data_IF_942210376391
#
_entry.id   IF_942210376391
#
_cell.length_a   1.000
_cell.length_b   1.000
_cell.length_c   1.000
_cell.angle_alpha   90.00
_cell.angle_beta   90.00
_cell.angle_gamma   90.00
#
_symmetry.space_group_name_H-M   'P 1'
#
loop_
_entity.id
_entity.type
_entity.pdbx_description
1 polymer ?
#
# COMPACT_ATOMS: atom_id res chain seq x y z
N UNK A 1 1.58 18.30 -30.13
CA UNK A 1 1.50 18.30 -29.98
C UNK A 1 1.34 19.06 -29.87
N UNK A 2 1.20 18.23 -29.86
CA UNK A 2 1.35 18.49 -29.35
C UNK A 2 1.62 18.43 -28.84
N UNK A 3 1.79 17.95 -28.90
CA UNK A 3 1.90 18.10 -29.48
C UNK A 3 2.56 18.42 -28.56
N UNK A 4 1.73 17.80 -29.06
CA UNK A 4 1.89 17.86 -28.27
C UNK A 4 1.68 18.12 -28.19
N UNK A 5 1.91 17.78 -28.45
CA UNK A 5 2.01 17.92 -28.35
C UNK A 5 1.86 18.16 -28.44
N UNK A 6 1.69 17.77 -27.57
CA UNK A 6 1.23 18.11 -27.10
C UNK A 6 0.92 18.90 -27.13
N UNK A 7 1.22 18.19 -27.42
CA UNK A 7 1.55 18.61 -27.68
C UNK A 7 1.10 18.87 -27.14
N UNK A 8 0.59 18.63 -27.21
CA UNK A 8 0.91 18.84 -27.28
C UNK A 8 0.92 19.30 -26.53
N UNK A 9 0.31 19.42 -26.48
CA UNK A 9 0.70 19.04 -26.41
C UNK A 9 0.75 19.09 -25.67
N UNK A 10 0.14 19.35 -25.62
CA UNK A 10 0.52 19.50 -25.21
C UNK A 10 0.59 19.82 -24.92
N UNK A 11 0.97 19.39 -24.40
CA UNK A 11 1.24 19.69 -24.98
C UNK A 11 0.63 20.21 -24.39
N UNK A 12 0.87 20.08 -24.16
CA UNK A 12 1.13 20.04 -24.27
C UNK A 12 0.85 20.52 -24.04
N UNK A 13 0.91 19.89 -23.67
CA UNK A 13 0.74 19.76 -23.93
C UNK A 13 0.68 19.93 -23.31
N UNK A 14 0.27 20.90 -22.93
CA UNK A 14 1.11 20.51 -22.89
C UNK A 14 1.10 21.06 -22.78
N UNK A 15 1.11 20.69 -21.92
CA UNK A 15 1.16 20.82 -21.86
C UNK A 15 1.59 20.71 -21.48
N UNK A 16 1.54 20.85 -21.22
CA UNK A 16 1.86 20.40 -21.87
C UNK A 16 2.06 20.54 -20.91
N UNK A 17 2.46 20.17 -20.58
CA UNK A 17 2.91 19.87 -21.29
C UNK A 17 3.63 19.13 -20.94
N UNK A 18 3.26 18.89 -20.89
CA UNK A 18 3.28 18.22 -21.57
C UNK A 18 3.94 17.71 -21.51
N UNK A 19 3.97 17.58 -21.29
CA UNK A 19 4.43 16.68 -21.66
C UNK A 19 4.97 16.30 -21.27
N UNK A 20 5.54 15.85 -21.69
CA UNK A 20 5.54 15.18 -21.29
C UNK A 20 5.89 14.61 -21.37
N UNK A 21 6.29 14.19 -20.57
CA UNK A 21 6.63 13.95 -21.23
C UNK A 21 7.42 13.57 -20.99
N UNK A 22 7.50 12.92 -20.67
CA UNK A 22 8.18 12.94 -20.24
C UNK A 22 9.13 12.93 -19.79
N UNK A 23 8.80 12.54 -19.17
CA UNK A 23 8.93 11.97 -18.26
C UNK A 23 9.17 11.80 -17.67
N UNK A 24 9.28 11.34 -17.33
CA UNK A 24 9.36 11.18 -16.42
C UNK A 24 9.14 10.22 -15.70
N UNK A 25 9.55 10.19 -15.19
CA UNK A 25 9.61 9.26 -14.47
C UNK A 25 8.17 8.27 -14.45
N UNK A 26 8.45 8.01 -14.88
CA UNK A 26 7.73 7.19 -15.30
C UNK A 26 6.92 6.59 -15.14
N UNK A 27 6.26 5.95 -15.03
CA UNK A 27 5.63 5.18 -15.38
C UNK A 27 4.69 5.24 -14.89
N UNK A 28 4.47 5.22 -13.54
CA UNK A 28 3.40 5.04 -12.13
C UNK A 28 2.69 6.21 -12.30
N UNK A 29 3.45 7.14 -12.59
CA UNK A 29 3.27 8.69 -12.64
C UNK A 29 2.27 8.79 -13.52
N UNK A 30 2.28 8.08 -14.78
CA UNK A 30 1.63 8.66 -15.96
C UNK A 30 -0.26 7.99 -15.26
N UNK A 31 -0.17 6.79 -15.16
CA UNK A 31 -1.07 6.25 -14.40
C UNK A 31 -2.41 6.63 -13.68
N UNK A 32 -1.86 7.67 -12.64
CA UNK A 32 -2.23 8.44 -11.55
C UNK A 32 -2.54 7.39 -10.90
N UNK A 33 -3.24 7.62 -9.75
CA UNK A 33 -3.76 6.90 -8.61
C UNK A 33 -4.83 5.85 -8.65
N UNK A 34 -4.68 4.49 -8.63
CA UNK A 34 -5.71 3.52 -8.55
C UNK A 34 -6.89 3.95 -7.85
N UNK A 35 -6.23 4.55 -6.66
CA UNK A 35 -7.28 4.91 -5.13
C UNK A 35 -7.73 6.21 -5.42
N UNK A 36 -7.42 6.94 -3.96
CA UNK A 36 -7.70 8.29 -4.33
C UNK A 36 -6.71 8.92 -3.16
N UNK A 37 -6.09 10.10 -4.03
CA UNK A 37 -5.15 10.77 -3.61
C UNK A 37 -5.44 11.38 -2.36
N UNK A 38 -4.78 11.56 -1.42
CA UNK A 38 -5.09 11.94 0.07
C UNK A 38 -4.37 13.11 0.21
N UNK A 39 -4.25 14.07 0.39
CA UNK A 39 -3.58 15.26 0.53
C UNK A 39 -2.76 14.68 2.34
N UNK A 40 -1.46 14.69 2.46
CA UNK A 40 -0.48 14.46 3.24
C UNK A 40 -0.25 12.94 3.25
N UNK A 41 -1.01 12.14 2.36
CA UNK A 41 -0.63 10.85 2.06
C UNK A 41 -0.63 10.17 0.90
N UNK A 42 -0.47 11.27 -0.42
CA UNK A 42 -0.47 10.39 -1.70
C UNK A 42 -1.50 9.81 -2.14
N UNK A 43 -1.39 8.97 -3.12
CA UNK A 43 -1.99 7.70 -3.47
C UNK A 43 -2.96 6.67 -2.69
N UNK A 44 -3.63 6.40 -1.83
CA UNK A 44 -4.70 5.49 -0.76
C UNK A 44 -4.84 4.66 -1.37
N UNK A 45 -4.57 3.18 -1.75
CA UNK A 45 -5.30 2.21 -2.21
C UNK A 45 -5.78 1.00 -1.35
N UNK A 46 -7.02 0.58 -1.18
CA UNK A 46 -7.14 -0.80 -0.62
C UNK A 46 -7.33 -1.57 -1.87
N UNK A 47 -6.72 -2.44 -1.80
CA UNK A 47 -6.32 -4.21 -2.04
C UNK A 47 -7.55 -4.66 -2.47
N UNK A 48 -8.38 -5.15 -3.00
CA UNK A 48 -9.47 -6.26 -3.13
C UNK A 48 -9.31 -7.36 -2.31
N UNK A 49 -8.08 -8.11 -2.88
CA UNK A 49 -7.81 -9.30 -2.59
C UNK A 49 -5.97 -9.52 -2.50
N UNK A 50 -5.60 -10.31 -1.66
CA UNK A 50 -3.91 -10.20 -2.15
C UNK A 50 -3.87 -12.41 -1.24
N UNK A 51 -2.72 -12.63 -1.74
CA UNK A 51 -2.59 -14.11 -1.71
C UNK A 51 -1.03 -13.83 -0.16
N UNK A 52 -0.85 -14.94 0.57
CA UNK A 52 0.09 -15.19 1.30
C UNK A 52 1.50 -15.69 0.25
N UNK A 53 2.56 -15.56 1.08
CA UNK A 53 3.64 -16.30 0.62
C UNK A 53 3.94 -17.38 1.26
N UNK A 54 4.07 -18.57 1.33
CA UNK A 54 4.19 -19.58 1.50
C UNK A 54 5.37 -19.76 1.90
N UNK A 55 5.29 -20.78 3.02
CA UNK A 55 6.66 -20.93 3.92
C UNK A 55 7.57 -21.66 2.88
N UNK A 56 8.82 -21.83 3.63
CA UNK A 56 9.65 -22.44 3.09
C UNK A 56 10.06 -21.86 1.32
N UNK A 57 9.65 -20.89 0.60
CA UNK A 57 9.79 -20.53 -0.76
C UNK A 57 10.66 -19.71 -0.65
N UNK A 58 10.74 -19.60 -2.46
CA UNK A 58 12.62 -18.67 -2.43
C UNK A 58 11.94 -16.65 -2.39
N UNK A 59 10.54 -16.93 -2.56
CA UNK A 59 9.73 -15.82 -2.47
C UNK A 59 9.64 -15.36 -0.78
N UNK A 60 9.56 -15.97 0.42
CA UNK A 60 9.60 -15.69 1.58
C UNK A 60 11.65 -15.20 1.77
N UNK A 61 12.25 -15.97 1.40
CA UNK A 61 13.61 -15.32 1.54
C UNK A 61 14.19 -13.90 1.03
N UNK A 62 12.88 -13.36 0.19
CA UNK A 62 13.02 -12.24 -0.49
C UNK A 62 11.93 -10.88 0.23
N UNK A 63 10.91 -11.84 0.84
CA UNK A 63 9.99 -10.68 1.14
C UNK A 63 9.87 -10.92 2.93
N UNK A 64 10.71 -11.89 3.08
CA UNK A 64 10.73 -12.01 5.15
C UNK A 64 11.82 -12.85 5.57
N UNK A 65 12.99 -12.10 5.37
CA UNK A 65 13.97 -13.16 5.12
C UNK A 65 14.25 -13.88 6.70
N UNK A 66 13.87 -12.96 7.63
CA UNK A 66 13.51 -13.29 9.05
C UNK A 66 12.99 -14.65 9.30
N UNK A 67 11.56 -14.21 8.85
CA UNK A 67 10.90 -15.36 8.75
C UNK A 67 10.88 -16.80 8.49
N UNK A 68 11.84 -16.73 7.03
CA UNK A 68 12.22 -17.85 7.16
C UNK A 68 13.39 -18.41 7.19
N UNK A 69 14.31 -17.57 7.91
CA UNK A 69 15.33 -17.90 9.07
C UNK A 69 14.65 -18.70 10.19
N UNK A 70 13.40 -17.92 10.51
CA UNK A 70 12.84 -18.88 12.20
C UNK A 70 12.24 -20.13 11.60
N UNK A 71 12.02 -20.73 10.75
CA UNK A 71 11.34 -21.73 10.42
C UNK A 71 10.30 -22.01 10.65
N UNK A 72 9.62 -21.02 10.47
CA UNK A 72 8.27 -21.04 10.77
C UNK A 72 7.57 -21.54 9.49
N UNK A 73 6.46 -22.45 9.50
CA UNK A 73 5.98 -23.31 8.68
C UNK A 73 4.35 -22.32 8.37
N UNK A 74 3.98 -21.62 8.68
CA UNK A 74 2.86 -21.47 8.59
C UNK A 74 2.68 -20.47 7.19
N UNK A 75 2.06 -20.11 6.31
CA UNK A 75 1.80 -18.52 5.25
C UNK A 75 2.22 -17.35 5.72
N UNK A 76 2.68 -16.80 5.13
CA UNK A 76 3.16 -15.72 5.65
C UNK A 76 2.31 -14.51 4.97
N UNK A 77 0.84 -13.99 5.38
CA UNK A 77 -0.21 -12.93 5.02
C UNK A 77 0.54 -11.70 4.88
N UNK A 78 1.52 -11.16 5.95
CA UNK A 78 2.12 -9.65 5.88
C UNK A 78 3.15 -9.61 4.75
N UNK A 79 3.92 -11.13 4.62
CA UNK A 79 4.94 -10.78 3.52
C UNK A 79 4.15 -10.43 1.94
N UNK A 80 2.40 -11.21 2.04
CA UNK A 80 2.39 -11.09 0.96
C UNK A 80 1.54 -9.68 0.71
N UNK A 81 0.83 -9.21 1.37
CA UNK A 81 0.34 -7.77 1.81
C UNK A 81 1.85 -6.99 1.22
N UNK A 82 2.65 -7.21 1.50
CA UNK A 82 3.87 -6.19 1.38
C UNK A 82 4.25 -6.25 -0.38
N UNK A 83 4.52 -7.61 -0.58
CA UNK A 83 4.73 -8.18 -2.14
C UNK A 83 2.95 -7.29 -2.81
N UNK A 84 2.09 -7.82 -2.38
CA UNK A 84 0.83 -7.28 -3.13
C UNK A 84 1.11 -5.46 -3.16
N UNK A 85 1.42 -4.90 -2.71
CA UNK A 85 1.43 -3.44 -2.94
C UNK A 85 2.74 -2.95 -4.21
N UNK A 86 3.46 -4.01 -3.95
CA UNK A 86 4.92 -3.91 -4.62
C UNK A 86 4.41 -4.03 -5.97
N UNK A 87 3.77 -4.70 -6.31
CA UNK A 87 3.55 -5.10 -7.51
C UNK A 87 2.74 -4.03 -8.30
N UNK A 88 2.23 -2.91 -7.62
CA UNK A 88 1.27 -2.26 -8.37
C UNK A 88 1.73 -0.72 -8.34
N UNK A 89 3.37 -1.08 -7.54
CA UNK A 89 4.22 0.20 -7.86
C UNK A 89 3.93 1.09 -6.36
N UNK A 90 3.92 0.75 -5.18
CA UNK A 90 3.19 0.77 -3.41
C UNK A 90 3.86 0.05 -3.28
N UNK A 91 3.81 0.95 -1.48
CA UNK A 91 3.89 0.13 -0.14
C UNK A 91 3.17 -0.18 0.62
N UNK A 92 3.33 -0.50 2.01
CA UNK A 92 2.50 -0.66 2.46
C UNK A 92 2.69 0.63 3.59
N UNK A 93 1.51 1.29 4.36
CA UNK A 93 2.03 2.25 5.19
C UNK A 93 2.50 1.96 6.40
N UNK A 94 3.70 2.92 6.95
CA UNK A 94 3.96 2.57 8.34
C UNK A 94 2.58 2.63 9.25
N UNK A 95 3.36 2.10 10.69
CA UNK A 95 2.68 2.40 11.64
C UNK A 95 1.78 3.46 11.68
N UNK A 96 2.94 4.74 12.23
CA UNK A 96 1.93 6.30 12.45
C UNK A 96 1.18 6.49 11.30
N UNK A 97 1.69 6.26 10.08
CA UNK A 97 0.38 6.76 8.80
C UNK A 97 -0.68 6.13 9.03
N UNK A 98 -1.19 5.03 9.03
CA UNK A 98 -2.09 3.86 8.73
C UNK A 98 -2.80 4.50 10.08
N UNK A 99 -2.62 4.81 11.12
CA UNK A 99 -2.98 5.39 12.34
C UNK A 99 -3.80 6.57 12.44
N UNK A 100 -2.75 7.23 11.08
CA UNK A 100 -3.42 8.82 11.17
C UNK A 100 -4.51 8.75 10.18
N UNK A 101 -4.36 8.00 9.17
CA UNK A 101 -5.56 7.68 8.71
C UNK A 101 -6.81 6.96 9.05
N UNK A 102 -6.62 6.52 9.98
CA UNK A 102 -8.10 5.32 10.87
C UNK A 102 -8.66 6.29 11.57
N UNK A 103 -8.06 7.15 11.82
CA UNK A 103 -8.51 8.23 13.57
C UNK A 103 -9.44 9.22 12.67
N UNK A 104 -9.26 9.94 11.28
CA UNK A 104 -10.29 10.22 10.94
C UNK A 104 -11.59 9.80 10.90
N UNK A 105 -12.31 11.10 11.53
CA UNK A 105 -14.11 10.49 11.59
C UNK A 105 -14.71 9.76 10.73
N UNK A 106 -15.67 8.90 11.03
CA UNK A 106 -16.30 8.12 9.61
C UNK A 106 -16.66 8.83 8.47
N UNK A 107 -17.02 10.10 8.51
CA UNK A 107 -17.72 10.86 7.90
C UNK A 107 -16.40 11.31 6.50
N UNK A 108 -15.26 11.53 7.72
CA UNK A 108 -13.85 12.13 6.77
C UNK A 108 -14.16 10.77 5.85
N UNK A 109 -13.58 9.98 6.50
CA UNK A 109 -13.29 8.24 6.04
C UNK A 109 -14.20 8.13 4.47
N UNK A 110 -15.23 8.10 4.78
CA UNK A 110 -16.46 7.90 3.86
C UNK A 110 -16.10 8.86 2.72
N UNK A 111 -16.03 10.04 3.19
CA UNK A 111 -15.57 11.41 1.97
C UNK A 111 -14.50 11.29 0.90
N UNK A 112 -13.27 10.41 1.98
CA UNK A 112 -11.78 10.19 1.42
C UNK A 112 -12.03 8.69 0.55
N UNK A 113 -13.09 8.12 0.63
CA UNK A 113 -12.78 6.93 -0.12
C UNK A 113 -11.97 5.63 0.91
N UNK A 114 -12.03 6.17 1.80
CA UNK A 114 -11.16 5.20 3.10
C UNK A 114 -12.01 4.12 3.71
N UNK A 115 -11.58 2.97 4.04
CA UNK A 115 -12.22 1.98 4.82
C UNK A 115 -12.95 2.67 5.94
N UNK A 116 -14.27 2.31 6.57
CA UNK A 116 -14.45 2.69 8.13
C UNK A 116 -14.42 1.36 8.97
N UNK A 117 -14.07 0.03 8.77
CA UNK A 117 -14.13 -1.01 9.26
C UNK A 117 -12.64 -1.81 8.98
N UNK A 118 -12.74 -3.04 9.64
CA UNK A 118 -11.73 -3.95 9.53
C UNK A 118 -9.96 -3.69 10.28
N UNK A 119 -9.42 -4.77 10.33
CA UNK A 119 -7.77 -4.68 10.66
C UNK A 119 -7.21 -4.25 9.45
N UNK A 120 -6.04 -3.62 9.31
CA UNK A 120 -5.23 -3.10 7.98
C UNK A 120 -3.36 -3.34 8.65
N UNK A 121 -2.87 -4.22 7.84
CA UNK A 121 -1.71 -4.12 8.52
C UNK A 121 -0.31 -2.83 8.14
N UNK A 122 0.40 -2.71 9.38
CA UNK A 122 1.22 -1.91 8.59
C UNK A 122 2.21 -2.16 8.34
N UNK A 123 3.53 -1.49 7.72
CA UNK A 123 4.73 -1.99 7.51
C UNK A 123 5.50 -2.32 8.75
N UNK A 124 5.28 -1.70 9.78
CA UNK A 124 5.86 -1.67 11.15
C UNK A 124 5.84 -3.39 12.02
N UNK A 125 6.93 -4.02 12.21
CA UNK A 125 6.60 -5.42 12.80
C UNK A 125 6.94 -4.64 14.45
N UNK A 126 5.86 -5.44 15.30
CA UNK A 126 5.20 -5.08 16.23
C UNK A 126 6.42 -6.08 17.51
N UNK A 127 6.46 -7.59 17.48
CA UNK A 127 7.90 -7.87 17.96
C UNK A 127 8.66 -8.64 17.38
N UNK A 128 10.00 -8.61 17.38
CA UNK A 128 10.73 -9.85 16.27
C UNK A 128 10.26 -9.65 15.01
N UNK A 129 9.97 -11.13 15.34
CA UNK A 129 9.56 -12.15 13.73
C UNK A 129 8.50 -11.90 13.34
N UNK A 130 7.58 -12.15 14.40
CA UNK A 130 6.09 -12.82 14.14
C UNK A 130 5.12 -11.77 13.85
N UNK A 131 5.20 -10.96 15.00
CA UNK A 131 4.16 -10.10 14.85
C UNK A 131 4.28 -8.79 14.24
N UNK A 132 2.96 -7.99 13.74
CA UNK A 132 3.08 -7.30 12.93
C UNK A 132 2.24 -5.95 13.77
N UNK A 133 2.55 -4.49 13.93
CA UNK A 133 1.24 -3.76 14.13
C UNK A 133 0.20 -3.78 12.67
N UNK A 134 -1.34 -3.78 13.34
CA UNK A 134 -2.06 -3.53 12.91
C UNK A 134 -2.83 -2.54 13.32
N UNK A 135 -3.82 -2.04 12.39
CA UNK A 135 -4.45 -0.46 12.90
C UNK A 135 -6.40 -0.94 12.53
N UNK A 136 -6.96 -0.97 13.42
CA UNK A 136 -8.30 -0.71 12.83
C UNK A 136 -9.24 0.62 12.65
N UNK A 137 -9.54 0.01 11.52
CA UNK A 137 -10.27 1.39 10.92
C UNK A 137 -11.47 1.71 11.40
N UNK A 138 -12.47 0.91 12.36
CA UNK A 138 -13.85 1.49 12.95
C UNK A 138 -13.38 2.28 14.11
N UNK A 139 -12.19 1.99 15.22
CA UNK A 139 -12.01 2.95 15.90
C UNK A 139 -10.43 3.75 16.46
N UNK A 140 -9.63 3.16 15.43
CA UNK A 140 -8.25 3.15 15.04
C UNK A 140 -7.34 3.07 16.16
N UNK A 141 -7.74 1.74 16.93
CA UNK A 141 -6.93 0.87 18.04
C UNK A 141 -6.22 0.22 17.19
N UNK A 142 -4.79 -0.11 17.55
CA UNK A 142 -3.95 -0.84 17.04
C UNK A 142 -3.21 -2.07 17.66
N UNK A 143 -2.87 -3.24 17.42
CA UNK A 143 -2.68 -4.56 17.72
C UNK A 143 -1.62 -5.47 17.17
N UNK A 144 -0.75 -6.00 17.41
CA UNK A 144 -0.05 -6.76 17.11
C UNK A 144 -0.57 -7.93 16.48
N UNK A 145 -0.50 -8.15 15.35
CA UNK A 145 -1.29 -9.55 14.50
C UNK A 145 -0.25 -10.65 14.49
N UNK A 146 -0.09 -11.81 14.52
CA UNK A 146 0.27 -12.65 13.29
C UNK A 146 0.82 -12.57 12.06
N UNK A 147 1.91 -12.50 11.51
CA UNK A 147 2.06 -12.87 10.04
C UNK A 147 1.11 -13.91 9.30
N UNK A 148 0.78 -14.82 10.02
CA UNK A 148 0.07 -15.66 9.78
C UNK A 148 -1.62 -15.24 9.62
N UNK A 149 -1.93 -14.29 9.69
CA UNK A 149 -3.14 -14.12 10.06
C UNK A 149 -4.03 -13.31 8.79
N UNK A 150 -4.98 -14.53 8.18
CA UNK A 150 -5.63 -14.18 7.25
C UNK A 150 -6.79 -13.21 7.19
N UNK A 151 -7.44 -12.76 8.14
CA UNK A 151 -8.08 -12.04 8.29
C UNK A 151 -7.97 -9.98 8.00
N UNK A 152 -6.69 -9.84 7.96
CA UNK A 152 -6.07 -8.71 8.05
C UNK A 152 -6.49 -8.19 6.33
N UNK A 153 -7.20 -6.45 6.23
CA UNK A 153 -6.80 -6.64 4.72
C UNK A 153 -5.59 -5.30 4.74
N UNK A 154 -5.15 -4.78 3.40
CA UNK A 154 -4.26 -4.21 2.68
C UNK A 154 -4.68 -3.17 2.38
N UNK A 155 -4.54 -2.03 2.90
CA UNK A 155 -4.22 -0.75 1.83
C UNK A 155 -2.47 -0.13 1.95
N UNK A 156 -2.83 -0.12 0.38
CA UNK A 156 -1.32 0.26 -0.09
C UNK A 156 -1.03 2.11 0.01
N UNK A 157 0.14 2.84 -0.19
CA UNK A 157 0.38 4.15 -0.22
C UNK A 157 1.41 4.28 -1.40
N UNK A 158 1.27 5.31 -2.06
CA UNK A 158 1.95 5.24 -2.96
C UNK A 158 2.29 6.77 -2.96
N UNK A 159 3.36 7.79 -4.22
CA UNK A 159 3.22 8.99 -4.34
C UNK A 159 1.91 9.71 -4.94
#
# INVERSE_FOLDING_TARGET
>A
MDVNGFKGPNSEARNGKQYDIRSFKVAKFSKGCAGNDINGFGCVYQLPSYSPIKAGSDEMKKWDPKYDAGGYTDDNYWAGAKKACDDIGMSLPDYSKLKSLAKKTTAEKEQLGLPTRDWFWSSSEYDGIFHVYTVNFYVGLTAGYGKYDSDVKVLCVGD
#
